data_IF_673493752408
#
_entry.id   IF_673493752408
#
_cell.length_a   1.000
_cell.length_b   1.000
_cell.length_c   1.000
_cell.angle_alpha   90.00
_cell.angle_beta   90.00
_cell.angle_gamma   90.00
#
_symmetry.space_group_name_H-M   'P 1'
#
loop_
_entity.id
_entity.type
_entity.pdbx_description
1 polymer ?
#
# COMPACT_ATOMS: atom_id res chain seq x y z
N UNK A 1 -20.83 2.44 -10.43
CA UNK A 1 -20.56 2.93 -9.46
C UNK A 1 -19.31 2.23 -8.89
N UNK A 2 -19.01 1.34 -9.14
CA UNK A 2 -17.68 0.53 -8.36
C UNK A 2 -16.72 0.69 -10.19
N UNK A 3 -16.65 0.58 -10.76
CA UNK A 3 -15.12 1.04 -11.69
C UNK A 3 -14.63 1.89 -11.76
N UNK A 4 -15.23 3.36 -10.82
CA UNK A 4 -13.82 4.21 -10.64
C UNK A 4 -13.37 3.89 -9.46
N UNK A 5 -13.63 3.08 -8.40
CA UNK A 5 -13.22 2.95 -6.94
C UNK A 5 -11.53 1.66 -7.59
N UNK A 6 -11.54 0.94 -8.50
CA UNK A 6 -10.96 0.07 -8.71
C UNK A 6 -9.55 0.43 -9.43
N UNK A 7 -10.35 1.48 -10.20
CA UNK A 7 -8.74 2.26 -10.70
C UNK A 7 -7.86 2.88 -9.62
N UNK A 8 -8.59 3.67 -8.47
CA UNK A 8 -8.08 4.49 -7.60
C UNK A 8 -7.29 3.58 -6.56
N UNK A 9 -7.81 2.15 -6.35
CA UNK A 9 -6.83 1.47 -5.38
C UNK A 9 -5.87 1.07 -6.16
N UNK A 10 -5.75 0.64 -7.39
CA UNK A 10 -4.16 0.02 -7.98
C UNK A 10 -3.28 0.95 -8.21
N UNK A 11 -4.03 2.61 -8.25
CA UNK A 11 -2.83 3.32 -8.28
C UNK A 11 -1.98 3.63 -6.80
N UNK A 12 -2.65 3.72 -5.94
CA UNK A 12 -2.05 3.59 -4.90
C UNK A 12 -1.40 2.55 -4.14
N UNK A 13 -1.67 1.27 -4.96
CA UNK A 13 -0.59 -0.20 -4.65
C UNK A 13 0.62 0.14 -5.72
N UNK A 14 0.38 0.61 -6.76
CA UNK A 14 1.60 0.94 -7.57
C UNK A 14 2.42 2.16 -6.85
N UNK A 15 1.34 3.21 -6.32
CA UNK A 15 2.92 4.50 -5.91
C UNK A 15 3.38 3.63 -4.41
N UNK A 16 2.78 2.72 -3.74
CA UNK A 16 3.40 2.69 -2.78
C UNK A 16 4.38 1.06 -2.71
N UNK A 17 4.33 0.57 -4.04
CA UNK A 17 5.54 -0.24 -3.95
C UNK A 17 6.74 0.33 -4.44
N UNK A 18 5.96 1.55 -5.55
CA UNK A 18 7.19 2.51 -6.22
C UNK A 18 8.35 3.08 -4.92
N UNK A 19 7.20 3.94 -3.87
CA UNK A 19 8.06 4.20 -2.61
C UNK A 19 8.99 3.55 -2.12
N UNK A 20 8.56 2.14 -1.82
CA UNK A 20 9.62 1.17 -1.30
C UNK A 20 10.69 1.22 -2.28
N UNK A 21 10.94 0.67 -3.36
CA UNK A 21 11.70 0.47 -4.53
C UNK A 21 12.93 2.14 -4.28
N UNK A 22 12.06 2.73 -4.34
CA UNK A 22 12.81 4.40 -4.18
C UNK A 22 14.22 4.15 -3.18
N UNK A 23 12.92 4.30 -1.63
CA UNK A 23 13.70 3.83 -0.37
C UNK A 23 14.40 2.91 -0.02
N UNK A 24 14.06 1.80 -0.22
CA UNK A 24 15.12 1.05 -0.85
C UNK A 24 16.43 0.91 -1.24
N UNK A 25 16.59 1.68 -2.69
CA UNK A 25 17.55 1.92 -3.78
C UNK A 25 18.46 2.76 -3.29
N UNK A 26 17.87 3.84 -2.41
CA UNK A 26 18.79 4.59 -1.71
C UNK A 26 19.11 4.46 -0.38
N UNK A 27 18.42 3.62 0.32
CA UNK A 27 19.08 3.01 1.50
C UNK A 27 20.62 2.25 1.12
N UNK A 28 20.60 2.13 0.16
CA UNK A 28 21.58 1.20 -0.55
C UNK A 28 22.74 1.86 -1.23
N UNK A 29 22.52 3.57 -1.42
CA UNK A 29 23.33 4.26 -2.00
C UNK A 29 23.57 4.31 -3.49
N UNK A 30 22.14 3.35 -4.22
CA UNK A 30 22.29 2.96 -5.67
C UNK A 30 21.69 4.46 -6.23
N UNK A 31 22.42 4.97 -7.34
CA UNK A 31 21.34 5.52 -8.47
C UNK A 31 20.57 4.64 -9.19
N UNK A 32 19.63 5.71 -9.82
CA UNK A 32 19.03 5.26 -10.32
C UNK A 32 19.11 4.63 -11.50
N UNK A 33 20.39 5.18 -12.51
CA UNK A 33 20.60 4.70 -13.74
C UNK A 33 21.44 3.40 -13.14
N UNK A 34 22.08 3.04 -12.07
CA UNK A 34 22.64 1.83 -11.70
C UNK A 34 21.89 0.47 -11.70
N UNK A 35 20.28 0.74 -10.78
CA UNK A 35 19.37 -0.07 -10.79
C UNK A 35 19.03 -0.71 -12.34
N UNK A 36 18.68 0.74 -13.44
CA UNK A 36 17.82 0.41 -14.11
C UNK A 36 18.77 -0.44 -15.26
N UNK A 37 19.80 -0.19 -15.20
CA UNK A 37 20.66 -1.03 -16.05
C UNK A 37 20.80 -2.38 -15.64
N UNK A 38 21.09 -2.55 -14.51
CA UNK A 38 20.77 -4.08 -13.76
C UNK A 38 19.68 -4.91 -14.07
N UNK A 39 18.31 -4.42 -14.24
CA UNK A 39 17.49 -4.16 -14.26
C UNK A 39 16.63 -4.40 -15.88
N UNK A 40 17.37 -4.07 -16.83
CA UNK A 40 17.56 -4.17 -18.19
C UNK A 40 16.82 -3.15 -18.47
N UNK A 41 16.40 -1.54 -18.01
CA UNK A 41 15.00 -0.57 -18.48
C UNK A 41 16.09 0.42 -18.70
N UNK A 42 15.27 1.24 -18.73
CA UNK A 42 15.47 2.91 -19.23
C UNK A 42 15.41 3.68 -17.39
N UNK A 43 16.14 4.46 -17.25
CA UNK A 43 16.28 5.32 -16.12
C UNK A 43 15.24 5.75 -15.60
N UNK A 44 14.28 6.59 -17.21
CA UNK A 44 13.33 6.88 -16.97
C UNK A 44 11.98 6.02 -16.72
N UNK A 45 12.01 4.72 -17.10
CA UNK A 45 10.71 3.79 -16.68
C UNK A 45 10.97 3.26 -15.24
N UNK A 46 12.62 3.05 -14.77
CA UNK A 46 12.70 2.87 -12.85
C UNK A 46 11.72 4.11 -12.65
N UNK A 47 12.43 5.19 -12.90
CA UNK A 47 11.65 6.41 -12.50
C UNK A 47 9.76 6.48 -12.15
N UNK A 48 9.47 5.75 -13.63
CA UNK A 48 7.95 6.04 -13.78
C UNK A 48 7.32 4.68 -12.81
N UNK A 49 8.26 3.56 -12.79
CA UNK A 49 8.20 2.71 -11.14
C UNK A 49 8.23 3.39 -9.99
N UNK A 50 9.14 4.21 -9.83
CA UNK A 50 9.43 4.62 -8.19
C UNK A 50 7.36 5.37 -7.98
N UNK A 51 7.88 6.66 -8.76
CA UNK A 51 6.75 7.42 -8.68
C UNK A 51 5.45 6.73 -8.66
N UNK A 52 5.16 5.26 -8.99
CA UNK A 52 3.96 4.73 -8.99
C UNK A 52 3.30 4.71 -10.54
N UNK A 53 3.96 5.40 -11.62
CA UNK A 53 2.68 5.84 -12.89
C UNK A 53 3.02 4.40 -13.94
N UNK A 54 3.71 3.94 -13.49
CA UNK A 54 3.74 2.77 -14.24
C UNK A 54 3.88 1.55 -13.13
N UNK A 55 2.83 0.91 -13.75
CA UNK A 55 2.73 -0.98 -12.89
C UNK A 55 3.71 -1.72 -13.32
N UNK A 56 4.08 -2.23 -12.31
CA UNK A 56 5.24 -3.38 -12.03
C UNK A 56 5.09 -4.03 -12.17
N UNK A 57 5.56 -5.20 -13.45
CA UNK A 57 4.94 -6.22 -13.11
C UNK A 57 6.10 -7.32 -12.55
N UNK A 58 5.32 -8.03 -12.05
CA UNK A 58 5.77 -9.76 -10.68
C UNK A 58 6.52 -9.69 -11.28
N UNK A 59 7.57 -10.13 -12.43
CA UNK A 59 8.63 -10.80 -13.01
C UNK A 59 9.58 -9.71 -12.70
N UNK A 60 9.63 -8.44 -12.59
CA UNK A 60 10.24 -7.13 -12.75
C UNK A 60 10.47 -7.33 -11.09
N UNK A 61 9.62 -7.46 -10.09
CA UNK A 61 9.64 -7.23 -8.69
C UNK A 61 10.29 -8.61 -7.70
N UNK A 62 10.15 -9.34 -8.94
CA UNK A 62 11.25 -10.36 -8.36
C UNK A 62 12.40 -10.22 -8.55
N UNK A 63 12.78 -9.89 -9.58
CA UNK A 63 14.48 -9.38 -10.34
C UNK A 63 14.83 -8.19 -9.20
N UNK A 64 14.13 -7.38 -8.98
CA UNK A 64 14.80 -5.55 -8.10
C UNK A 64 14.69 -6.38 -6.45
N UNK A 65 13.84 -7.86 -6.00
CA UNK A 65 14.02 -8.26 -5.25
C UNK A 65 15.57 -8.49 -4.56
N UNK A 66 16.07 -9.45 -6.25
CA UNK A 66 17.27 -9.97 -5.64
C UNK A 66 18.24 -8.32 -5.78
N UNK A 67 18.35 -7.71 -6.94
CA UNK A 67 19.06 -6.63 -6.78
C UNK A 67 19.79 -6.41 -5.49
N UNK A 68 18.37 -5.56 -5.01
CA UNK A 68 17.97 -4.96 -3.58
C UNK A 68 18.07 -5.85 -2.57
N UNK A 69 18.54 -6.63 -2.49
CA UNK A 69 18.86 -7.46 -1.00
C UNK A 69 17.91 -7.68 -0.15
N UNK A 70 16.58 -7.54 -0.74
CA UNK A 70 15.14 -7.77 -0.07
C UNK A 70 14.03 -9.11 -0.40
N UNK A 71 13.42 -9.37 0.38
CA UNK A 71 12.30 -10.56 0.42
C UNK A 71 11.32 -9.73 -0.89
N UNK A 72 10.74 -10.28 -1.89
CA UNK A 72 9.46 -9.88 -2.62
C UNK A 72 8.22 -9.46 -1.75
N UNK A 73 8.19 -10.09 -0.93
CA UNK A 73 6.90 -9.37 0.46
C UNK A 73 7.54 -8.38 1.01
N UNK A 74 8.18 -8.09 1.04
CA UNK A 74 9.45 -6.37 1.61
C UNK A 74 8.35 -5.27 1.01
N UNK A 75 8.48 -5.19 -0.94
CA UNK A 75 7.72 -4.31 -1.42
C UNK A 75 6.19 -4.08 -1.08
N UNK A 76 5.21 -4.96 -0.23
CA UNK A 76 4.37 -4.92 -0.47
C UNK A 76 3.50 -4.83 1.48
N UNK A 77 4.86 -4.88 2.31
CA UNK A 77 4.56 -4.03 3.71
C UNK A 77 3.56 -2.66 3.84
N UNK A 78 2.59 -2.56 4.75
CA UNK A 78 2.28 -1.29 4.60
C UNK A 78 1.35 -1.38 3.41
N UNK A 79 1.12 -1.64 2.31
CA UNK A 79 -0.31 -2.15 1.48
C UNK A 79 -1.61 -2.50 2.05
N UNK A 80 -0.78 -3.36 2.96
CA UNK A 80 -2.08 -4.35 3.62
C UNK A 80 -2.91 -3.28 4.95
N UNK A 81 -2.22 -2.11 5.63
CA UNK A 81 -2.63 -1.21 6.76
C UNK A 81 -4.16 -0.77 6.03
N UNK A 82 -4.26 -0.35 4.77
CA UNK A 82 -4.98 0.28 4.10
C UNK A 82 -6.41 -0.42 3.53
N UNK A 83 -6.17 -1.47 3.10
CA UNK A 83 -6.91 -2.61 3.28
C UNK A 83 -7.87 -2.53 4.51
N UNK A 84 -7.44 -2.94 5.89
CA UNK A 84 -7.94 -3.15 6.91
C UNK A 84 -8.64 -1.77 7.54
N UNK A 85 -8.53 -0.72 7.26
CA UNK A 85 -9.17 0.67 7.26
C UNK A 85 -10.79 0.61 6.50
N UNK A 86 -11.29 -0.07 5.75
CA UNK A 86 -12.68 -0.49 5.21
C UNK A 86 -13.45 -1.28 6.71
N UNK A 87 -12.87 -2.41 6.77
CA UNK A 87 -13.12 -3.08 8.15
C UNK A 87 -14.05 -2.30 9.21
N UNK A 88 -12.50 -1.50 9.56
CA UNK A 88 -12.53 -1.22 10.93
C UNK A 88 -14.08 -0.32 10.95
N UNK A 89 -14.25 0.57 10.01
CA UNK A 89 -15.53 1.38 10.18
C UNK A 89 -17.02 0.85 10.22
N UNK A 90 -16.98 0.13 10.30
CA UNK A 90 -18.18 -0.65 10.46
C UNK A 90 -18.29 -1.37 11.70
N UNK A 91 -17.62 -1.78 12.15
CA UNK A 91 -17.59 -2.20 13.75
C UNK A 91 -17.97 -1.23 14.68
N UNK A 92 -17.44 -0.22 14.56
CA UNK A 92 -17.64 1.01 15.63
C UNK A 92 -19.40 1.64 15.41
N UNK A 93 -20.19 1.60 14.29
CA UNK A 93 -21.28 1.51 14.47
C UNK A 93 -22.76 1.15 15.39
N UNK A 94 -22.28 -0.30 15.42
CA UNK A 94 -23.07 -0.83 15.78
C UNK A 94 -22.82 -1.04 17.38
N UNK A 95 -22.07 -0.65 17.80
CA UNK A 95 -21.58 -1.09 19.96
C UNK A 95 -22.27 0.11 20.23
N UNK A 96 -22.59 1.86 19.84
CA UNK A 96 -23.07 2.86 20.56
C UNK A 96 -24.83 2.98 20.77
N UNK A 97 -25.41 2.26 20.20
CA UNK A 97 -27.08 2.19 19.92
C UNK A 97 -27.58 1.47 21.43
N UNK A 98 -27.11 0.37 21.75
CA UNK A 98 -27.52 -0.18 22.54
C UNK A 98 -27.40 0.37 23.92
N UNK A 99 -26.78 1.33 24.36
CA UNK A 99 -26.14 1.79 25.70
C UNK A 99 -27.27 3.34 26.09
N UNK A 100 -27.90 3.71 25.24
CA UNK A 100 -28.72 5.05 25.60
C UNK A 100 -30.10 4.93 25.85
N UNK A 101 -30.81 3.63 25.71
CA UNK A 101 -32.06 3.73 26.35
C UNK A 101 -32.08 2.41 27.46
N UNK A 102 -31.91 2.74 28.73
CA UNK A 102 -32.24 2.12 30.02
C UNK A 102 -31.89 3.46 31.23
N UNK A 103 -32.82 4.63 31.60
CA UNK A 103 -32.75 5.37 32.55
C UNK A 103 -33.80 6.60 32.42
N UNK A 104 -35.37 6.28 33.01
CA UNK A 104 -35.01 6.20 34.28
C UNK A 104 -36.68 5.56 34.76
N UNK A 105 -36.44 4.12 35.42
CA UNK A 105 -37.16 3.57 36.21
C UNK A 105 -36.74 4.09 37.64
N UNK A 106 -37.63 5.39 37.66
CA UNK A 106 -37.87 5.49 39.46
C UNK A 106 -38.68 4.43 39.96
N UNK A 107 -38.42 3.36 40.95
CA UNK A 107 -39.02 3.15 42.01
C UNK A 107 -38.94 3.73 43.27
N UNK A 108 -39.68 4.52 43.79
CA UNK A 108 -40.13 4.61 45.23
C UNK A 108 -40.98 4.69 45.77
N UNK A 109 -41.41 3.67 47.11
CA UNK A 109 -42.19 3.19 47.34
C UNK A 109 -43.48 4.37 48.00
#
# INVERSE_FOLDING_TARGET
MTEIQSCRDMARVNSAVGDRLFCRRKALGYSGQQVAACLGISQQQLSRYERGQSRINVGMLVRAADILQTPVGWFFAGCQDRLSDSENLRVQSDIYTAASVTSEAKYTR
#
